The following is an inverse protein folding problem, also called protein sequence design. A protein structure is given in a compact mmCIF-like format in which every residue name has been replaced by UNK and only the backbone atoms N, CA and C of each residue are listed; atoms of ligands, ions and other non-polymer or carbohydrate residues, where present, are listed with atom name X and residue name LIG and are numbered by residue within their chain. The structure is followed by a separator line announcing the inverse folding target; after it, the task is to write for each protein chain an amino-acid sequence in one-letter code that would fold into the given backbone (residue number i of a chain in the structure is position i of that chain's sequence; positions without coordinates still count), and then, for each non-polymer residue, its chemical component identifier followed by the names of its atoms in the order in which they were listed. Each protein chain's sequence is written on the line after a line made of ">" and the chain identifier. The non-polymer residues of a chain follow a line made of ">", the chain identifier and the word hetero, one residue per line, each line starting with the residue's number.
data_IF_424894022761
#
_entry.id   IF_424894022761
#
_cell.length_a   1.000
_cell.length_b   1.000
_cell.length_c   1.000
_cell.angle_alpha   90.00
_cell.angle_beta   90.00
_cell.angle_gamma   90.00
#
_symmetry.space_group_name_H-M   'P 1'
#
loop_
_entity.id
_entity.type
_entity.pdbx_description
1 polymer ?
#
# COMPACT_ATOMS: atom_id res chain seq x y z
N UNK A 1 8.35 -19.07 21.53
CA UNK A 1 9.43 -19.59 20.95
C UNK A 1 9.77 -19.83 19.97
N UNK A 2 8.27 -20.46 18.82
CA UNK A 2 7.99 -20.91 17.62
C UNK A 2 8.62 -19.18 16.30
N UNK A 3 8.86 -18.23 16.78
CA UNK A 3 8.78 -17.27 15.72
C UNK A 3 9.98 -17.37 15.27
N UNK A 4 11.27 -17.40 16.29
CA UNK A 4 12.52 -17.31 16.28
C UNK A 4 13.46 -18.18 15.36
N UNK A 5 12.58 -19.33 15.08
CA UNK A 5 13.34 -20.50 14.37
C UNK A 5 12.87 -20.54 13.01
N UNK A 6 12.32 -19.87 12.66
CA UNK A 6 12.20 -19.51 11.03
C UNK A 6 12.90 -18.71 10.30
N UNK A 7 13.51 -17.57 11.46
CA UNK A 7 14.76 -17.09 10.45
C UNK A 7 15.60 -17.22 10.95
N UNK A 8 15.83 -18.13 11.68
CA UNK A 8 17.54 -18.52 12.00
C UNK A 8 18.20 -19.48 11.11
N UNK A 9 17.26 -20.42 10.22
CA UNK A 9 17.90 -21.26 9.65
C UNK A 9 18.39 -20.51 7.92
N UNK A 10 17.96 -18.79 7.42
CA UNK A 10 18.12 -18.35 6.66
C UNK A 10 19.97 -17.81 7.33
N UNK A 11 19.70 -17.80 8.15
CA UNK A 11 21.60 -16.80 8.67
C UNK A 11 22.25 -17.76 8.81
N UNK A 12 22.60 -18.83 8.49
CA UNK A 12 23.46 -19.89 8.46
C UNK A 12 24.49 -20.33 7.98
N UNK A 13 24.37 -19.26 6.34
CA UNK A 13 25.23 -19.62 5.40
C UNK A 13 26.18 -18.21 5.22
N UNK A 14 26.90 -17.41 6.38
CA UNK A 14 27.57 -16.43 6.41
C UNK A 14 28.03 -16.42 7.71
N UNK A 15 29.42 -16.48 7.67
CA UNK A 15 30.22 -15.71 9.15
C UNK A 15 29.48 -14.83 9.52
N UNK A 16 28.61 -14.63 10.53
CA UNK A 16 27.77 -13.14 10.71
C UNK A 16 28.07 -13.39 12.50
N UNK A 17 28.21 -12.18 13.23
CA UNK A 17 28.03 -11.91 14.07
C UNK A 17 26.71 -12.05 14.72
N UNK A 18 26.39 -13.15 15.81
CA UNK A 18 25.38 -13.51 16.26
C UNK A 18 24.51 -12.15 16.24
N UNK A 19 23.40 -12.40 15.95
CA UNK A 19 22.51 -11.37 16.14
C UNK A 19 22.12 -10.79 17.62
N UNK A 20 22.43 -9.07 18.06
CA UNK A 20 22.05 -9.27 19.31
C UNK A 20 20.77 -9.52 19.69
N UNK A 21 20.88 -10.72 21.02
CA UNK A 21 19.24 -10.99 21.81
C UNK A 21 18.38 -9.65 21.63
N UNK A 22 17.25 -10.19 21.40
CA UNK A 22 16.17 -9.70 20.95
C UNK A 22 15.66 -8.52 22.44
N UNK A 23 15.56 -7.62 22.80
CA UNK A 23 14.98 -6.48 23.68
C UNK A 23 13.81 -5.86 23.01
N UNK A 24 13.04 -5.62 24.67
CA UNK A 24 12.02 -4.56 23.43
C UNK A 24 12.23 -3.02 24.56
N UNK A 25 12.59 -2.99 23.36
CA UNK A 25 13.17 -0.99 23.50
C UNK A 25 12.03 -0.25 23.72
N UNK A 26 11.75 0.53 24.79
CA UNK A 26 10.54 1.39 24.43
C UNK A 26 10.52 2.78 23.25
N UNK A 27 11.40 3.12 22.98
CA UNK A 27 11.67 3.86 21.86
C UNK A 27 11.05 3.49 20.55
N UNK A 28 11.73 2.49 20.41
CA UNK A 28 11.11 1.29 19.08
C UNK A 28 9.85 0.93 18.89
N UNK A 29 9.23 0.58 20.13
CA UNK A 29 8.17 0.14 20.21
C UNK A 29 7.02 1.29 20.30
N UNK A 30 7.37 2.58 20.98
CA UNK A 30 6.78 3.95 20.81
C UNK A 30 6.34 4.02 19.13
N UNK A 31 7.80 4.29 18.88
CA UNK A 31 7.83 4.77 17.03
C UNK A 31 6.65 3.81 16.31
N UNK A 32 6.41 2.20 16.33
CA UNK A 32 5.42 1.05 15.86
C UNK A 32 4.33 1.74 16.30
N UNK A 33 3.85 2.04 18.01
CA UNK A 33 3.02 2.45 18.08
C UNK A 33 2.67 4.14 17.44
N UNK A 34 3.15 4.70 17.40
CA UNK A 34 3.15 5.93 17.01
C UNK A 34 2.94 6.21 15.03
N UNK A 35 3.91 5.25 14.27
CA UNK A 35 3.14 4.98 13.13
C UNK A 35 2.13 3.79 12.99
N UNK A 36 1.66 3.19 13.83
CA UNK A 36 0.43 2.41 13.67
C UNK A 36 -0.98 3.92 13.88
N UNK A 37 -0.89 4.37 14.79
CA UNK A 37 -1.85 5.62 14.57
C UNK A 37 -1.56 6.40 12.97
N UNK A 38 -0.63 6.74 13.10
CA UNK A 38 -0.45 7.49 11.94
C UNK A 38 -1.29 6.59 10.13
N UNK A 39 -0.48 5.60 10.14
CA UNK A 39 -0.89 4.55 9.35
C UNK A 39 -2.35 4.17 9.08
N UNK A 40 -3.21 4.73 10.47
CA UNK A 40 -4.61 4.35 10.68
C UNK A 40 -5.81 5.57 9.71
N UNK A 41 -5.01 6.73 10.17
CA UNK A 41 -5.22 7.87 9.91
C UNK A 41 -5.27 7.89 8.29
N UNK A 42 -4.31 7.61 7.38
CA UNK A 42 -4.64 7.12 6.11
C UNK A 42 -5.52 6.84 5.29
N UNK A 43 -6.55 5.91 6.57
CA UNK A 43 -7.72 5.54 5.89
C UNK A 43 -8.54 6.34 5.68
N UNK A 44 -9.15 6.91 6.58
CA UNK A 44 -9.41 8.21 6.77
C UNK A 44 -9.70 8.96 5.57
N UNK A 45 -7.89 9.38 5.60
CA UNK A 45 -7.26 10.69 4.81
C UNK A 45 -8.16 10.20 3.12
N UNK A 46 -7.42 8.54 2.72
CA UNK A 46 -7.90 8.00 1.48
C UNK A 46 -9.94 8.49 1.48
N UNK A 47 -10.29 8.14 2.32
CA UNK A 47 -12.26 8.39 2.18
C UNK A 47 -12.40 9.75 1.93
N UNK A 48 -11.76 10.49 2.13
CA UNK A 48 -11.85 12.19 2.18
C UNK A 48 -10.99 12.24 0.59
N UNK A 49 -9.75 12.36 0.34
CA UNK A 49 -9.08 12.09 -1.03
C UNK A 49 -10.08 11.76 -2.05
N UNK A 50 -10.54 10.18 -2.14
CA UNK A 50 -11.37 9.38 -2.95
C UNK A 50 -12.95 10.05 -2.69
N UNK A 51 -13.49 10.68 -1.95
CA UNK A 51 -14.54 11.57 -2.17
C UNK A 51 -14.81 12.89 -2.51
N UNK A 52 -13.87 13.42 -2.70
CA UNK A 52 -13.66 14.59 -3.30
C UNK A 52 -13.64 14.38 -4.58
N UNK A 53 -13.33 13.35 -4.96
CA UNK A 53 -13.14 13.24 -6.55
C UNK A 53 -14.37 12.72 -7.04
N UNK A 54 -15.40 12.02 -6.42
CA UNK A 54 -16.66 11.35 -7.36
C UNK A 54 -17.60 12.38 -7.08
N UNK A 55 -18.88 11.98 -7.42
CA UNK A 55 -20.13 13.02 -7.69
C UNK A 55 -20.69 13.15 -6.09
N UNK A 56 -21.06 13.99 -5.51
CA UNK A 56 -21.78 14.88 -4.38
C UNK A 56 -23.21 13.33 -3.77
N UNK A 57 -23.50 12.53 -4.38
CA UNK A 57 -24.38 11.71 -4.51
C UNK A 57 -23.69 10.02 -4.12
N UNK A 58 -22.76 10.12 -4.56
CA UNK A 58 -21.73 9.16 -4.57
C UNK A 58 -20.74 8.93 -3.23
N UNK A 59 -20.85 10.57 -2.17
CA UNK A 59 -19.43 10.93 -1.39
C UNK A 59 -19.37 9.56 -0.57
N UNK A 60 -20.69 9.90 0.36
CA UNK A 60 -20.77 8.72 1.79
C UNK A 60 -19.96 7.37 0.72
N UNK A 61 -21.05 6.55 0.15
CA UNK A 61 -20.49 5.52 -0.40
C UNK A 61 -19.32 5.17 -0.49
N UNK A 62 -18.66 6.63 -1.28
CA UNK A 62 -16.87 6.43 -1.41
C UNK A 62 -15.81 6.30 0.19
N UNK A 63 -16.50 7.29 0.52
CA UNK A 63 -15.98 7.28 2.37
C UNK A 63 -16.29 5.51 3.03
N UNK A 64 -17.28 5.33 2.84
CA UNK A 64 -17.40 4.16 3.72
C UNK A 64 -16.87 2.82 2.62
N UNK A 65 -16.47 2.73 1.43
CA UNK A 65 -15.53 2.14 1.15
C UNK A 65 -14.33 1.51 1.67
N UNK A 66 -13.70 2.68 2.24
CA UNK A 66 -12.30 3.25 3.01
C UNK A 66 -13.11 2.68 4.42
N UNK A 67 -13.89 3.21 4.97
CA UNK A 67 -13.48 3.57 6.60
C UNK A 67 -14.16 2.12 7.29
N UNK A 68 -15.24 1.19 6.58
CA UNK A 68 -15.46 0.04 7.22
C UNK A 68 -14.55 -0.90 6.81
N UNK A 69 -13.52 -0.89 6.02
CA UNK A 69 -12.57 -1.78 5.99
C UNK A 69 -11.29 -1.91 7.35
N UNK A 70 -11.43 -0.78 8.14
CA UNK A 70 -11.32 -0.14 9.24
C UNK A 70 -11.68 -1.69 10.42
N UNK A 71 -13.05 -1.47 10.28
CA UNK A 71 -13.84 -2.61 11.04
C UNK A 71 -13.27 -4.55 10.00
N UNK A 72 -13.41 -4.61 9.10
CA UNK A 72 -13.88 -5.59 8.38
C UNK A 72 -11.83 -6.41 8.55
N UNK A 73 -11.33 -5.13 8.06
CA UNK A 73 -9.94 -5.82 7.99
C UNK A 73 -9.06 -5.51 9.12
N UNK A 74 -8.97 -4.92 10.30
CA UNK A 74 -8.92 -4.63 11.59
C UNK A 74 -9.39 -6.61 12.31
N UNK A 75 -10.15 -6.39 11.96
CA UNK A 75 -10.72 -7.93 12.77
C UNK A 75 -10.55 -8.88 12.33
N UNK A 76 -10.41 -8.89 11.09
CA UNK A 76 -9.81 -9.95 10.26
C UNK A 76 -8.24 -10.48 10.26
N UNK A 77 -7.77 -8.95 10.36
CA UNK A 77 -6.16 -9.11 10.54
C UNK A 77 -5.77 -10.39 12.11
N UNK A 78 -6.29 -9.67 12.84
CA UNK A 78 -6.79 -10.18 14.36
C UNK A 78 -6.86 -11.42 14.59
N UNK A 79 -7.48 -11.90 14.00
CA UNK A 79 -8.22 -13.77 13.48
C UNK A 79 -7.26 -14.26 12.62
N UNK A 80 -6.99 -13.85 11.93
CA UNK A 80 -5.91 -15.00 10.95
C UNK A 80 -5.29 -14.14 9.66
N UNK A 81 -5.75 -12.88 9.79
CA UNK A 81 -4.45 -12.26 8.90
C UNK A 81 -2.93 -12.36 8.83
N UNK A 82 -2.96 -12.00 10.26
CA UNK A 82 -1.25 -11.62 10.76
C UNK A 82 -0.87 -13.16 10.74
N UNK A 83 -1.26 -14.11 11.05
CA UNK A 83 -1.07 -15.71 10.72
C UNK A 83 -0.83 -15.91 9.63
N UNK A 84 -1.74 -15.64 8.60
CA UNK A 84 -1.26 -15.76 7.33
C UNK A 84 -0.15 -15.02 6.17
N UNK A 85 0.14 -14.01 7.10
CA UNK A 85 1.29 -13.30 6.11
C UNK A 85 2.23 -13.60 7.27
N UNK A 86 2.60 -14.18 8.81
CA UNK A 86 4.23 -14.00 9.74
C UNK A 86 4.08 -14.74 10.03
N UNK A 87 3.31 -16.28 10.48
CA UNK A 87 3.63 -17.25 10.96
C UNK A 87 4.35 -17.86 10.69
N UNK A 88 5.49 -18.45 10.88
CA UNK A 88 6.64 -19.62 10.80
C UNK A 88 6.45 -20.96 11.12
N UNK A 89 5.24 -21.28 11.48
CA UNK A 89 4.91 -22.74 11.58
C UNK A 89 4.97 -23.61 10.97
N UNK A 90 4.11 -22.96 9.40
CA UNK A 90 4.07 -24.06 8.49
C UNK A 90 5.09 -23.40 7.89
N UNK A 91 5.66 -24.02 6.91
CA UNK A 91 7.13 -23.77 6.36
C UNK A 91 6.91 -24.13 4.77
N UNK A 92 6.19 -22.71 4.64
CA UNK A 92 5.70 -22.61 3.53
C UNK A 92 6.49 -21.09 2.28
N UNK A 93 7.04 -20.87 1.08
CA UNK A 93 7.59 -19.41 1.22
C UNK A 93 6.38 -18.24 0.61
N UNK A 94 4.81 -19.12 0.07
CA UNK A 94 3.94 -18.06 -0.35
C UNK A 94 2.78 -17.82 0.58
N UNK A 95 2.68 -18.41 1.94
CA UNK A 95 2.01 -18.20 2.51
C UNK A 95 2.27 -18.83 4.18
N UNK A 96 1.83 -18.14 5.36
CA UNK A 96 2.38 -18.36 6.33
C UNK A 96 1.13 -19.54 7.17
N UNK A 97 1.55 -20.40 8.07
CA UNK A 97 0.63 -21.13 8.81
C UNK A 97 -0.83 -20.56 9.47
N UNK A 98 -1.53 -21.13 10.30
CA UNK A 98 -2.45 -20.84 11.24
C UNK A 98 -2.17 -21.19 12.71
N UNK A 99 -0.93 -20.92 13.15
CA UNK A 99 -0.12 -21.20 15.03
C UNK A 99 -0.25 -19.90 15.27
N UNK A 100 -0.69 -18.43 14.72
CA UNK A 100 -0.85 -17.36 15.15
C UNK A 100 -2.01 -16.72 15.00
N UNK A 101 -2.95 -17.63 14.59
CA UNK A 101 -4.67 -16.63 14.72
C UNK A 101 -5.19 -16.44 16.35
N UNK A 102 -6.10 -15.80 16.13
CA UNK A 102 -6.17 -14.38 17.48
C UNK A 102 -4.93 -13.95 18.18
N UNK A 103 -4.31 -13.89 17.33
CA UNK A 103 -2.44 -13.42 17.71
C UNK A 103 -2.02 -14.38 18.87
N UNK A 104 -2.37 -15.85 19.03
CA UNK A 104 -2.09 -16.69 19.29
C UNK A 104 -0.27 -16.84 19.90
N UNK A 105 0.38 -16.61 20.96
CA UNK A 105 1.38 -16.69 21.23
C UNK A 105 2.07 -15.39 20.71
N UNK A 106 1.79 -14.85 19.71
CA UNK A 106 2.31 -13.17 19.49
C UNK A 106 2.13 -12.07 20.89
N UNK A 107 3.38 -11.67 21.35
CA UNK A 107 3.63 -10.81 22.47
C UNK A 107 3.68 -11.17 23.68
N UNK A 108 3.75 -12.88 23.83
CA UNK A 108 3.89 -13.11 25.18
C UNK A 108 2.51 -13.21 26.05
N UNK A 109 2.56 -12.85 27.48
CA UNK A 109 1.33 -12.77 28.34
C UNK A 109 1.34 -11.56 28.77
N UNK A 110 2.14 -10.43 28.45
CA UNK A 110 1.68 -9.30 28.87
C UNK A 110 1.94 -8.12 27.49
N UNK A 111 1.86 -9.10 25.84
CA UNK A 111 1.92 -8.15 25.09
C UNK A 111 3.30 -7.77 24.99
N UNK A 112 3.98 -7.80 25.91
CA UNK A 112 5.34 -7.25 25.88
C UNK A 112 6.82 -8.27 25.13
N UNK A 113 6.11 -9.46 24.83
CA UNK A 113 7.56 -9.97 24.39
C UNK A 113 8.04 -9.24 22.96
N UNK A 114 9.48 -9.46 22.88
CA UNK A 114 10.09 -8.67 21.58
C UNK A 114 9.64 -9.61 20.12
N UNK A 115 9.54 -8.94 18.95
CA UNK A 115 9.01 -9.69 18.34
C UNK A 115 10.21 -10.97 17.31
N UNK A 116 11.62 -10.66 17.87
CA UNK A 116 12.59 -11.77 17.27
C UNK A 116 14.03 -10.71 17.40
N UNK A 117 15.23 -11.92 17.30
CA UNK A 117 16.52 -11.54 17.71
C UNK A 117 16.60 -10.52 16.28
N UNK A 118 17.41 -9.61 16.77
CA UNK A 118 17.84 -8.53 15.59
C UNK A 118 16.74 -7.12 15.94
N UNK A 119 16.26 -7.58 16.47
CA UNK A 119 14.78 -6.20 16.45
C UNK A 119 14.51 -5.75 17.92
N UNK A 120 14.54 -4.68 18.28
CA UNK A 120 14.29 -4.41 19.55
C UNK A 120 12.85 -3.22 20.12
N UNK A 121 11.64 -4.20 19.47
CA UNK A 121 10.54 -3.55 19.21
C UNK A 121 9.46 -5.16 19.85
N UNK A 122 8.26 -4.44 20.32
CA UNK A 122 7.44 -5.68 20.85
C UNK A 122 6.75 -6.28 19.99
N UNK A 123 6.47 -7.69 19.88
CA UNK A 123 5.72 -8.10 18.64
C UNK A 123 4.30 -8.11 18.35
N UNK A 124 3.58 -7.64 19.71
CA UNK A 124 2.29 -6.84 19.45
C UNK A 124 2.15 -5.45 19.02
N UNK A 125 3.15 -4.74 19.00
CA UNK A 125 3.30 -3.58 18.41
C UNK A 125 3.68 -3.48 16.45
N UNK A 126 4.07 -4.53 16.43
CA UNK A 126 4.62 -5.13 14.84
C UNK A 126 3.17 -5.72 14.21
N UNK A 127 2.68 -6.91 15.23
CA UNK A 127 1.04 -7.28 14.77
C UNK A 127 0.21 -6.02 14.17
N UNK A 128 0.34 -4.91 15.19
CA UNK A 128 -0.55 -3.59 15.24
C UNK A 128 0.02 -3.11 13.96
N UNK A 129 1.32 -2.42 14.01
CA UNK A 129 1.34 -1.82 12.59
C UNK A 129 1.10 -2.53 11.50
N UNK A 130 1.64 -3.68 11.15
CA UNK A 130 1.24 -3.96 9.93
C UNK A 130 -0.42 -4.71 9.84
N UNK A 131 -0.89 -4.71 10.67
CA UNK A 131 -2.64 -4.53 10.69
C UNK A 131 -2.73 -3.63 10.24
N UNK A 132 -2.60 -2.16 10.03
CA UNK A 132 -2.92 -0.69 9.28
C UNK A 132 -2.41 -1.14 7.46
N UNK A 133 -1.38 -1.70 7.66
CA UNK A 133 -1.19 -1.88 5.89
C UNK A 133 -1.86 -3.03 5.72
N UNK A 134 -2.73 -4.02 6.08
CA UNK A 134 -3.78 -4.52 5.72
C UNK A 134 -4.99 -4.47 5.87
N UNK A 135 -5.19 -2.81 6.16
CA UNK A 135 -6.47 -2.27 6.16
C UNK A 135 -6.40 -1.44 4.95
N UNK A 136 -5.41 -0.71 5.01
CA UNK A 136 -5.20 0.42 3.52
C UNK A 136 -5.59 -0.56 1.98
N UNK A 137 -5.00 -1.02 2.23
CA UNK A 137 -4.33 -2.03 0.95
C UNK A 137 -5.27 -1.93 0.07
N UNK A 138 -6.58 -3.00 0.47
CA UNK A 138 -7.89 -3.27 -0.12
C UNK A 138 -8.36 -1.73 -0.20
N UNK A 139 -8.42 -1.24 0.56
CA UNK A 139 -9.04 0.51 0.61
C UNK A 139 -8.79 1.40 -0.53
N UNK A 140 -7.66 1.07 -0.88
CA UNK A 140 -6.85 1.46 -2.51
C UNK A 140 -7.59 1.45 -3.61
N UNK A 141 -8.09 0.14 -3.62
CA UNK A 141 -8.78 -0.89 -5.00
C UNK A 141 -9.80 0.16 -4.68
N UNK A 142 -11.04 0.62 -4.12
CA UNK A 142 -11.92 1.07 -4.81
C UNK A 142 -11.92 2.62 -5.12
N UNK A 143 -10.99 3.03 -5.39
CA UNK A 143 -10.67 3.97 -6.37
C UNK A 143 -11.17 3.79 -7.81
N UNK A 144 -10.56 2.56 -8.28
CA UNK A 144 -10.72 2.21 -9.89
C UNK A 144 -12.31 2.09 -9.90
N UNK A 145 -13.22 1.40 -8.79
CA UNK A 145 -14.41 1.03 -9.24
C UNK A 145 -16.01 1.87 -8.43
N UNK A 146 -15.33 2.96 -7.87
CA UNK A 146 -16.20 3.73 -7.20
C UNK A 146 -17.37 3.93 -7.96
N UNK A 147 -18.58 4.60 -7.58
CA UNK A 147 -19.79 5.12 -8.49
C UNK A 147 -20.54 3.74 -9.00
N UNK A 148 -20.10 2.17 -9.02
CA UNK A 148 -20.70 1.16 -10.04
C UNK A 148 -20.24 0.12 -9.14
N UNK A 149 -19.79 -0.31 -8.04
CA UNK A 149 -19.78 -1.45 -7.26
C UNK A 149 -21.05 -1.65 -6.11
N UNK A 150 -21.00 -2.84 -6.28
CA UNK A 150 -22.50 -2.94 -4.97
C UNK A 150 -21.58 -3.15 -4.03
N UNK A 151 -21.82 -2.38 -2.83
CA UNK A 151 -21.35 -2.31 -1.66
C UNK A 151 -20.96 -3.72 -0.90
N UNK A 152 -22.40 -5.04 -1.09
CA UNK A 152 -22.68 -6.52 -0.55
C UNK A 152 -21.09 -6.94 -1.60
N UNK A 153 -20.74 -6.71 -2.83
CA UNK A 153 -20.12 -7.22 -3.22
C UNK A 153 -18.57 -6.60 -2.84
N UNK A 154 -18.28 -5.31 -2.37
CA UNK A 154 -17.13 -4.68 -2.06
C UNK A 154 -17.03 -5.21 -0.73
N UNK A 155 -17.79 -5.89 0.27
CA UNK A 155 -17.23 -6.29 1.52
C UNK A 155 -16.93 -7.82 0.97
N UNK A 156 -17.54 -8.92 0.52
CA UNK A 156 -16.96 -9.90 0.23
C UNK A 156 -15.74 -10.06 -1.05
N UNK A 157 -15.54 -9.25 -1.57
CA UNK A 157 -14.46 -9.25 -1.65
C UNK A 157 -12.97 -8.95 -1.35
N UNK A 158 -13.20 -7.77 -0.26
CA UNK A 158 -12.18 -7.15 0.01
C UNK A 158 -11.40 -8.23 1.43
N UNK A 159 -12.83 -9.19 1.62
CA UNK A 159 -12.63 -10.32 2.61
C UNK A 159 -12.09 -11.40 2.03
N UNK A 160 -12.42 -11.72 1.24
CA UNK A 160 -11.50 -12.83 0.13
C UNK A 160 -9.72 -12.33 0.12
N UNK A 161 -9.90 -10.54 -0.83
CA UNK A 161 -8.70 -10.36 -1.37
C UNK A 161 -7.86 -10.24 -0.08
N UNK A 162 -7.39 -9.56 0.91
CA UNK A 162 -6.86 -9.91 1.58
C UNK A 162 -6.69 -11.27 2.32
N UNK A 163 -7.64 -11.99 2.48
CA UNK A 163 -7.03 -13.29 2.64
C UNK A 163 -5.96 -13.99 1.78
N UNK A 164 -6.52 -14.23 0.42
CA UNK A 164 -6.14 -14.91 -0.22
C UNK A 164 -4.93 -14.04 -1.55
N UNK A 165 -4.92 -13.05 -1.31
CA UNK A 165 -3.99 -12.14 -2.07
C UNK A 165 -2.89 -10.95 -0.91
N UNK A 166 -3.45 -10.24 0.00
CA UNK A 166 -3.16 -9.78 0.99
C UNK A 166 -1.56 -10.21 1.75
N UNK A 167 -2.83 -10.56 2.45
CA UNK A 167 -1.81 -11.67 3.16
C UNK A 167 -0.57 -12.83 2.81
N UNK A 168 -0.89 -13.28 1.74
CA UNK A 168 0.55 -14.29 1.23
C UNK A 168 1.20 -13.15 0.29
N UNK A 169 0.93 -11.72 -0.29
CA UNK A 169 1.77 -11.07 -0.41
C UNK A 169 2.27 -10.84 0.50
N UNK A 170 2.44 -10.31 1.59
CA UNK A 170 3.40 -9.93 2.89
C UNK A 170 3.79 -11.11 3.48
N UNK A 171 3.28 -12.28 3.42
CA UNK A 171 4.14 -13.07 3.82
C UNK A 171 5.70 -13.69 2.84
N UNK A 172 5.40 -13.46 0.81
CA UNK A 172 6.59 -13.70 0.33
C UNK A 172 7.32 -12.49 0.39
N UNK A 173 6.66 -11.38 0.49
CA UNK A 173 7.84 -10.23 0.57
C UNK A 173 8.47 -9.72 1.68
N UNK A 174 7.43 -9.66 3.13
CA UNK A 174 8.27 -9.23 4.15
C UNK A 174 8.14 -10.31 5.34
N UNK A 175 7.60 -11.66 5.11
CA UNK A 175 7.50 -12.62 6.54
C UNK A 175 8.35 -13.89 6.24
N UNK A 176 9.76 -13.55 5.11
CA UNK A 176 10.45 -14.64 4.81
C UNK A 176 10.14 -15.79 3.68
N UNK A 177 9.10 -15.24 2.74
CA UNK A 177 8.67 -15.61 2.06
C UNK A 177 10.10 -15.47 0.29
N UNK A 178 9.52 -16.17 -0.45
CA UNK A 178 10.13 -16.25 -1.79
C UNK A 178 10.82 -14.86 -2.63
N UNK A 179 9.81 -13.98 -2.29
CA UNK A 179 10.12 -12.46 -3.18
C UNK A 179 11.25 -12.12 -2.21
N UNK A 180 11.00 -11.80 -0.92
CA UNK A 180 12.15 -10.76 -0.22
C UNK A 180 13.15 -11.35 -0.36
N UNK A 181 14.24 -10.59 1.09
CA UNK A 181 15.05 -9.82 0.58
C UNK A 181 16.09 -11.79 1.02
N UNK A 182 15.64 -12.50 2.01
CA UNK A 182 15.93 -13.82 1.76
C UNK A 182 15.59 -14.76 1.61
N UNK A 183 15.00 -14.62 0.17
CA UNK A 183 13.84 -15.89 -0.67
C UNK A 183 15.40 -15.38 -2.03
N UNK A 184 14.64 -16.62 -2.75
CA UNK A 184 15.33 -16.83 -3.89
C UNK A 184 15.45 -16.06 -5.02
N UNK A 185 14.73 -15.01 -4.72
CA UNK A 185 14.67 -13.70 -5.41
C UNK A 185 15.63 -12.44 -5.23
N UNK A 186 15.46 -12.41 -3.81
CA UNK A 186 16.07 -11.39 -3.44
C UNK A 186 16.19 -9.97 -3.52
N UNK A 187 14.68 -9.63 -4.02
CA UNK A 187 13.72 -8.29 -3.83
C UNK A 187 13.71 -6.92 -2.74
N UNK A 188 13.89 -6.07 -3.28
CA UNK A 188 13.90 -4.98 -1.41
C UNK A 188 12.31 -4.84 -1.42
N UNK A 189 11.75 -4.44 -0.44
CA UNK A 189 10.59 -3.23 -0.26
C UNK A 189 10.47 -3.03 0.88
N UNK A 190 10.85 -1.19 1.16
CA UNK A 190 11.38 -1.57 2.23
C UNK A 190 9.55 -1.44 3.18
N UNK A 191 8.31 -0.49 2.89
CA UNK A 191 7.04 -0.23 2.89
C UNK A 191 6.51 -0.50 2.06
N UNK A 192 6.46 -1.22 1.52
CA UNK A 192 4.74 -1.54 0.43
C UNK A 192 5.27 -1.16 -1.05
N UNK A 193 6.23 -0.63 -1.70
CA UNK A 193 5.99 -0.77 -2.86
C UNK A 193 5.85 -1.88 -4.11
N UNK A 194 5.64 -2.95 -3.28
CA UNK A 194 5.33 -4.15 -4.37
C UNK A 194 4.14 -5.02 -3.26
N UNK A 195 3.86 -4.70 -2.05
CA UNK A 195 2.81 -5.81 -1.08
C UNK A 195 1.95 -4.51 -0.92
N UNK A 196 1.98 -2.99 -1.36
CA UNK A 196 0.68 -2.25 -0.86
C UNK A 196 0.15 -2.14 -2.42
N UNK A 197 1.42 -0.95 -2.79
CA UNK A 197 1.01 -0.08 -4.23
C UNK A 197 0.73 -0.95 -4.91
N UNK A 198 1.71 -2.03 -5.59
CA UNK A 198 1.83 -2.33 -6.99
C UNK A 198 -0.15 -3.39 -6.61
N UNK A 199 0.48 -4.24 -5.54
CA UNK A 199 -0.68 -5.11 -5.06
C UNK A 199 -1.74 -4.70 -5.62
N UNK A 200 -2.66 -3.44 -4.66
CA UNK A 200 -3.79 -2.38 -5.17
C UNK A 200 -4.00 -1.87 -6.05
N UNK A 201 -2.77 -1.19 -7.20
CA UNK A 201 -2.81 -0.81 -8.15
C UNK A 201 -2.89 -2.04 -9.43
N UNK A 202 -2.82 -2.79 -9.35
CA UNK A 202 -2.92 -4.04 -10.29
C UNK A 202 -4.21 -4.81 -10.04
N UNK A 203 -4.74 -5.26 -8.92
CA UNK A 203 -6.02 -5.39 -8.06
C UNK A 203 -7.10 -4.57 -8.65
N UNK A 204 -6.48 -2.90 -8.75
CA UNK A 204 -7.79 -1.96 -9.52
C UNK A 204 -7.87 -2.08 -10.54
N UNK A 205 -7.02 -2.43 -11.33
CA UNK A 205 -6.61 -2.37 -13.13
C UNK A 205 -7.41 -3.41 -13.26
N UNK A 206 -7.26 -4.32 -12.91
CA UNK A 206 -8.49 -6.25 -13.17
C UNK A 206 -9.83 -5.70 -12.42
N UNK A 207 -10.05 -5.44 -11.54
CA UNK A 207 -11.38 -4.74 -10.95
C UNK A 207 -11.99 -4.04 -12.03
N UNK A 208 -11.34 -2.53 -12.43
CA UNK A 208 -12.26 -1.56 -13.81
C UNK A 208 -12.69 -2.81 -14.86
N UNK A 209 -11.71 -3.58 -15.09
CA UNK A 209 -11.82 -4.01 -16.36
C UNK A 209 -12.86 -4.95 -16.51
N UNK A 210 -13.29 -5.66 -15.24
CA UNK A 210 -13.97 -6.93 -14.89
C UNK A 210 -15.55 -6.19 -14.34
N UNK A 211 -15.65 -4.98 -14.15
CA UNK A 211 -16.63 -4.14 -13.39
C UNK A 211 -17.39 -3.88 -14.43
N UNK A 212 -16.64 -3.63 -15.25
CA UNK A 212 -17.13 -2.23 -16.61
C UNK A 212 -17.32 -0.77 -16.29
N UNK A 213 -17.48 -0.08 -17.39
CA UNK A 213 -17.22 1.69 -17.37
C UNK A 213 -18.65 1.39 -16.57
N UNK A 214 -18.31 3.39 -15.92
CA UNK A 214 -19.64 4.13 -15.65
C UNK A 214 -20.49 4.56 -16.00
N UNK A 215 -21.75 4.13 -15.89
CA UNK A 215 -22.93 4.35 -16.89
C UNK A 215 -22.63 5.62 -17.61
N UNK A 216 -21.58 6.70 -17.43
CA UNK A 216 -21.58 8.05 -17.68
C UNK A 216 -20.22 8.53 -18.28
N UNK A 217 -19.07 7.19 -18.35
CA UNK A 217 -17.97 7.13 -19.33
C UNK A 217 -18.03 6.78 -21.09
N UNK A 218 -17.32 7.85 -21.65
CA UNK A 218 -16.59 8.66 -21.52
C UNK A 218 -16.98 9.70 -21.22
N UNK A 219 -18.10 10.21 -21.74
CA UNK A 219 -18.61 11.50 -22.13
C UNK A 219 -19.00 12.61 -21.18
N UNK A 220 -18.43 12.05 -20.02
CA UNK A 220 -18.98 12.96 -19.01
C UNK A 220 -17.15 13.28 -18.24
N UNK A 221 -16.93 14.56 -18.71
CA UNK A 221 -16.13 15.02 -18.18
C UNK A 221 -16.30 16.24 -16.76
N UNK A 222 -16.99 15.32 -15.91
CA UNK A 222 -17.35 16.05 -14.73
C UNK A 222 -16.24 16.80 -13.98
N UNK A 223 -15.86 17.78 -12.79
CA UNK A 223 -14.89 18.06 -11.97
C UNK A 223 -15.46 17.19 -10.53
N UNK A 224 -14.13 16.98 -10.21
CA UNK A 224 -14.49 17.29 -8.64
C UNK A 224 -15.62 17.75 -7.85
N UNK A 225 -16.44 16.96 -7.26
CA UNK A 225 -17.40 17.84 -7.04
C UNK A 225 -16.80 18.63 -5.54
N UNK A 226 -15.79 18.09 -4.64
CA UNK A 226 -15.48 18.86 -3.60
C UNK A 226 -13.29 18.81 -3.63
N UNK A 227 -12.71 19.92 -4.51
CA UNK A 227 -11.50 19.97 -4.47
C UNK A 227 -10.52 20.33 -3.09
N UNK A 228 -11.32 20.84 -1.75
CA UNK A 228 -10.85 21.20 -0.77
C UNK A 228 -10.76 19.63 0.15
N UNK A 229 -11.87 18.87 -0.13
CA UNK A 229 -11.33 17.05 0.33
C UNK A 229 -10.75 16.56 0.03
N UNK A 230 -10.35 16.80 -1.54
CA UNK A 230 -9.04 15.96 -2.33
C UNK A 230 -7.45 17.19 -1.91
N UNK A 231 -7.34 18.08 -1.34
CA UNK A 231 -6.33 18.54 -0.57
C UNK A 231 -6.46 18.16 1.00
N UNK A 232 -7.36 18.22 1.60
CA UNK A 232 -7.60 17.63 2.99
C UNK A 232 -6.62 15.78 2.88
N UNK A 233 -7.40 15.56 2.44
CA UNK A 233 -6.87 13.95 2.30
C UNK A 233 -5.54 13.66 1.43
N UNK A 234 -5.30 14.33 0.41
CA UNK A 234 -3.87 14.21 0.38
C UNK A 234 -3.07 14.87 0.91
N UNK A 235 -3.38 16.00 2.50
CA UNK A 235 -2.39 16.35 3.05
C UNK A 235 -2.31 15.16 4.37
N UNK A 236 -3.69 14.58 4.47
CA UNK A 236 -4.05 13.60 6.00
C UNK A 236 -2.80 12.07 5.53
N UNK A 237 -2.94 11.81 4.02
CA UNK A 237 -2.18 10.46 3.61
C UNK A 237 -0.71 10.94 3.74
N UNK A 238 0.12 12.36 3.22
CA UNK A 238 0.96 12.54 3.69
C UNK A 238 1.76 12.56 4.90
N UNK A 239 0.92 13.06 5.64
CA UNK A 239 1.43 13.15 7.31
C UNK A 239 1.10 11.77 8.06
N UNK A 240 0.39 11.05 7.15
CA UNK A 240 0.38 9.23 7.90
C UNK A 240 1.57 8.82 6.98
N UNK A 241 1.91 8.90 6.38
CA UNK A 241 3.28 8.54 5.71
C UNK A 241 4.39 8.68 6.08
N UNK A 242 4.45 9.54 6.95
CA UNK A 242 5.73 9.68 8.08
C UNK A 242 5.62 8.63 8.86
N UNK A 243 4.53 8.35 9.46
CA UNK A 243 4.30 6.75 10.34
C UNK A 243 4.50 5.51 9.21
N UNK A 244 3.70 5.44 7.43
CA UNK A 244 4.07 4.47 6.95
C UNK A 244 5.76 3.94 6.49
N UNK A 245 5.88 4.71 6.29
CA UNK A 245 7.80 5.07 5.79
C UNK A 245 8.60 4.83 6.93
N UNK A 246 8.13 5.52 7.73
CA UNK A 246 9.30 5.84 8.89
C UNK A 246 9.31 5.41 10.09
N UNK A 247 8.15 4.73 10.75
CA UNK A 247 8.13 3.24 11.37
C UNK A 247 8.58 2.08 11.09
N UNK A 248 8.66 1.93 9.22
CA UNK A 248 8.70 0.54 8.38
C UNK A 248 10.39 0.35 8.65
N UNK A 249 10.92 1.31 9.25
CA UNK A 249 12.65 1.25 9.77
C UNK A 249 12.75 0.46 11.14
N UNK A 250 12.17 0.43 11.79
CA UNK A 250 11.76 -0.49 13.27
C UNK A 250 12.70 0.11 14.05
N UNK A 251 13.01 1.15 13.76
CA UNK A 251 14.71 1.60 14.41
C UNK A 251 14.09 3.09 15.55
N UNK A 252 13.89 3.43 16.38
CA UNK A 252 13.37 5.23 16.49
C UNK A 252 15.08 6.06 16.06
N UNK A 253 16.21 5.06 16.31
CA UNK A 253 17.43 5.74 15.91
C UNK A 253 17.15 6.49 14.45
N UNK A 254 17.04 5.70 13.61
CA UNK A 254 17.58 5.90 12.33
C UNK A 254 16.42 5.77 11.36
N UNK A 255 15.26 6.58 11.72
CA UNK A 255 13.95 6.51 11.80
C UNK A 255 13.64 7.87 10.75
N UNK A 256 14.29 9.23 11.42
CA UNK A 256 14.51 10.60 10.23
C UNK A 256 15.11 10.62 8.83
N UNK A 257 16.12 9.48 9.06
CA UNK A 257 15.99 9.43 7.68
C UNK A 257 14.96 9.19 6.70
N UNK A 258 14.02 7.82 6.56
CA UNK A 258 13.26 7.70 5.85
C UNK A 258 11.80 8.52 6.03
N UNK A 259 11.93 9.56 7.15
CA UNK A 259 10.87 10.54 7.52
C UNK A 259 11.64 11.66 6.37
N UNK A 260 12.92 12.39 6.05
CA UNK A 260 13.21 13.11 5.37
C UNK A 260 13.11 12.53 3.57
N UNK A 261 13.61 11.31 3.52
CA UNK A 261 13.66 10.82 2.35
C UNK A 261 11.65 11.09 1.20
N UNK A 262 11.07 10.67 2.58
CA UNK A 262 9.53 10.81 2.12
C UNK A 262 9.15 12.01 1.57
N UNK A 263 9.08 13.36 2.45
CA UNK A 263 8.62 14.34 2.78
C UNK A 263 9.61 15.05 1.05
N UNK A 264 10.99 14.46 0.99
CA UNK A 264 11.83 15.44 0.08
C UNK A 264 11.04 14.32 -1.24
N UNK A 265 10.84 12.98 -1.46
CA UNK A 265 9.99 12.94 -2.73
C UNK A 265 8.80 13.06 -2.66
N UNK A 266 7.74 13.65 -2.13
CA UNK A 266 6.64 13.94 -2.57
C UNK A 266 6.98 15.21 -3.08
N UNK A 267 7.17 16.29 -2.24
CA UNK A 267 7.42 17.15 -2.85
C UNK A 267 8.32 17.70 -3.93
N UNK A 268 9.06 16.66 -4.47
CA UNK A 268 9.76 16.53 -5.51
C UNK A 268 8.57 15.84 -6.48
N UNK A 269 7.29 15.01 -6.23
CA UNK A 269 6.29 14.67 -7.01
C UNK A 269 5.53 15.67 -7.64
N UNK A 270 5.47 16.22 -6.42
CA UNK A 270 4.20 18.04 -6.36
C UNK A 270 4.25 18.90 -7.38
N UNK A 271 6.08 19.03 -7.10
CA UNK A 271 6.38 19.91 -8.31
C UNK A 271 6.52 19.56 -9.54
N UNK A 272 6.93 18.43 -9.60
CA UNK A 272 7.18 18.03 -10.86
C UNK A 272 5.51 17.33 -12.14
N UNK A 273 4.56 17.13 -10.95
CA UNK A 273 3.47 17.36 -11.62
C UNK A 273 2.44 18.67 -12.31
N UNK A 274 3.02 19.67 -10.87
CA UNK A 274 2.89 20.94 -11.05
C UNK A 274 3.25 21.73 -12.62
N UNK A 275 4.52 21.81 -12.23
CA UNK A 275 5.84 22.33 -13.78
C UNK A 275 4.76 21.57 -15.09
N UNK A 276 4.68 20.17 -14.91
CA UNK A 276 4.13 19.69 -16.01
C UNK A 276 3.21 20.23 -16.91
N UNK A 277 2.08 20.15 -15.76
CA UNK A 277 0.98 21.16 -15.79
C UNK A 277 1.08 22.60 -16.53
N UNK A 278 1.89 22.91 -15.84
CA UNK A 278 1.96 24.47 -16.00
C UNK A 278 2.70 24.76 -17.70
N UNK A 279 3.71 23.80 -18.18
CA UNK A 279 4.33 23.63 -19.10
C UNK A 279 3.25 23.52 -20.30
N UNK A 280 2.19 22.47 -20.21
CA UNK A 280 1.41 21.77 -20.98
C UNK A 280 0.10 22.52 -21.21
N UNK A 281 -0.10 22.83 -20.29
CA UNK A 281 -1.72 23.47 -19.71
C UNK A 281 -1.95 24.90 -19.38
N UNK A 282 -0.74 25.83 -19.30
CA UNK A 282 -0.09 27.33 -19.01
C UNK A 282 -0.96 27.08 -17.49
N UNK A 283 -1.62 26.53 -16.74
CA UNK A 283 -1.58 26.69 -15.13
C UNK A 283 -1.85 25.16 -14.54
N UNK A 284 -1.08 25.41 -13.25
CA UNK A 284 -0.81 24.05 -12.30
C UNK A 284 -3.07 23.97 -11.36
N UNK A 285 -3.03 22.81 -11.46
CA UNK A 285 -4.00 22.57 -10.90
C UNK A 285 -3.76 22.10 -9.60
N UNK A 286 -5.14 22.20 -8.35
CA UNK A 286 -4.82 21.67 -7.08
C UNK A 286 -4.98 20.15 -7.17
N UNK A 287 -5.51 19.62 -7.82
CA UNK A 287 -5.69 18.12 -8.51
C UNK A 287 -4.54 17.48 -8.64
N UNK A 288 -4.06 18.42 -9.35
CA UNK A 288 -2.68 17.58 -9.86
C UNK A 288 -1.44 17.71 -8.53
N UNK A 289 -1.75 18.77 -7.88
CA UNK A 289 -0.20 19.03 -7.35
C UNK A 289 -0.56 17.97 -6.02
N UNK A 290 -1.99 17.64 -5.35
CA UNK A 290 -2.58 16.41 -4.40
C UNK A 290 -1.46 15.29 -5.13
N UNK A 291 -2.07 14.84 -6.64
CA UNK A 291 -2.02 13.92 -7.47
C UNK A 291 -0.30 13.22 -7.42
N UNK A 292 0.24 14.23 -8.00
CA UNK A 292 1.92 14.44 -7.85
C UNK A 292 2.60 14.15 -6.29
N UNK A 293 1.79 14.74 -5.25
CA UNK A 293 2.43 14.29 -4.28
C UNK A 293 2.38 13.29 -3.87
N UNK A 294 1.27 12.57 -4.06
CA UNK A 294 1.10 11.18 -3.44
C UNK A 294 1.58 10.31 -4.32
N UNK A 295 1.57 10.73 -5.78
CA UNK A 295 3.07 10.21 -6.91
C UNK A 295 3.99 9.69 -6.34
N UNK A 296 4.85 11.06 -5.37
CA UNK A 296 6.37 10.89 -4.91
C UNK A 296 5.77 10.18 -3.67
N UNK A 297 5.02 10.18 -3.32
CA UNK A 297 5.12 9.05 -1.66
C UNK A 297 4.93 7.63 -2.10
N UNK A 298 4.15 7.29 -2.83
CA UNK A 298 4.06 5.89 -3.53
C UNK A 298 5.78 5.39 -4.13
N UNK A 299 5.99 6.32 -4.78
CA UNK A 299 7.11 6.31 -5.61
C UNK A 299 8.74 5.80 -4.78
N UNK A 300 8.79 6.83 -3.28
CA UNK A 300 9.76 6.43 -2.62
C UNK A 300 9.61 5.20 -1.76
N UNK A 301 7.97 5.23 -1.14
CA UNK A 301 7.82 3.84 -0.26
C UNK A 301 9.09 2.16 -0.69
N UNK A 302 8.97 2.33 -1.45
CA UNK A 302 10.01 0.45 -1.56
C UNK A 302 11.31 1.19 -1.52
N UNK A 303 12.06 2.56 -1.24
CA UNK A 303 13.20 3.02 -1.20
C UNK A 303 13.86 4.11 0.29
N UNK A 304 12.43 3.83 0.79
CA UNK A 304 12.72 5.49 1.69
C UNK A 304 13.69 5.13 2.80
N UNK A 305 14.01 4.21 3.33
CA UNK A 305 15.16 3.41 4.21
C UNK A 305 16.28 3.43 3.36
N UNK A 306 16.46 2.97 2.51
CA UNK A 306 17.74 2.61 1.14
C UNK A 306 18.30 4.03 0.36
N UNK A 307 17.80 4.92 0.73
CA UNK A 307 18.37 5.90 -0.58
C UNK A 307 18.46 7.49 0.36
N UNK A 308 19.53 8.09 0.16
CA UNK A 308 19.73 9.32 0.38
C UNK A 308 18.76 10.55 -0.25
N UNK A 309 19.19 11.93 -0.05
CA UNK A 309 18.13 12.89 -0.54
C UNK A 309 17.90 12.98 -1.51
N UNK A 310 19.23 13.00 -2.79
CA UNK A 310 19.41 13.49 -4.19
C UNK A 310 18.38 12.30 -5.24
N UNK A 311 18.19 11.10 -4.76
CA UNK A 311 18.09 10.08 -5.14
C UNK A 311 16.52 9.98 -4.65
N UNK A 312 16.09 10.65 -3.81
CA UNK A 312 14.87 11.06 -3.23
C UNK A 312 14.06 11.71 -4.45
N UNK A 313 14.59 13.28 -4.64
CA UNK A 313 14.33 13.92 -5.09
C UNK A 313 13.98 13.15 -6.69
N UNK A 314 15.14 12.31 -7.35
CA UNK A 314 15.10 12.19 -8.63
C UNK A 314 13.51 11.12 -8.77
N UNK A 315 13.77 10.11 -7.69
CA UNK A 315 12.31 9.10 -7.41
C UNK A 315 10.88 9.84 -7.67
N UNK A 316 10.87 10.99 -6.85
CA UNK A 316 9.36 11.55 -6.61
C UNK A 316 9.47 12.22 -7.98
N UNK A 317 10.59 12.85 -9.01
CA UNK A 317 10.24 13.59 -9.91
C UNK A 317 9.81 12.76 -10.87
N UNK A 318 10.66 11.45 -11.13
CA UNK A 318 10.56 10.42 -12.55
C UNK A 318 9.06 9.62 -12.37
N UNK A 319 8.63 9.36 -10.85
CA UNK A 319 7.48 8.37 -10.50
C UNK A 319 6.47 9.37 -10.76
N UNK A 320 6.29 10.85 -10.49
CA UNK A 320 4.88 12.11 -10.90
C UNK A 320 4.97 11.99 -12.20
N UNK A 321 6.31 12.04 -12.66
CA UNK A 321 6.08 12.39 -14.35
C UNK A 321 5.58 10.78 -15.61
N UNK A 322 6.06 9.95 -15.16
CA UNK A 322 5.51 8.32 -15.32
C UNK A 322 4.08 8.45 -14.88
N UNK A 323 3.57 8.39 -13.93
CA UNK A 323 2.14 8.62 -13.39
C UNK A 323 1.16 9.77 -14.14
N UNK A 324 1.80 10.78 -14.36
CA UNK A 324 1.18 11.88 -15.52
C UNK A 324 0.95 11.39 -16.95
N UNK A 325 2.03 10.58 -16.86
CA UNK A 325 2.13 10.11 -18.63
C UNK A 325 1.05 8.92 -18.89
N UNK A 326 0.76 7.77 -17.64
CA UNK A 326 0.01 6.76 -17.44
C UNK A 326 -1.44 7.79 -17.50
N UNK A 327 -1.88 8.69 -16.77
CA UNK A 327 -2.94 9.34 -16.75
C UNK A 327 -3.37 9.96 -18.05
N UNK A 328 -2.80 10.27 -18.74
CA UNK A 328 -2.86 10.61 -20.42
C UNK A 328 -2.94 9.42 -21.03
N UNK A 329 -2.22 8.07 -21.03
CA UNK A 329 -2.63 7.55 -21.78
C UNK A 329 -3.96 6.84 -21.60
N UNK A 330 -4.60 6.54 -20.34
CA UNK A 330 -5.36 6.00 -19.82
C UNK A 330 -6.85 6.96 -20.68
N UNK A 331 -6.81 8.40 -20.33
CA UNK A 331 -7.64 8.86 -21.04
C UNK A 331 -7.76 8.89 -22.65
N UNK A 332 -6.71 8.62 -23.08
CA UNK A 332 -6.45 8.24 -24.44
C UNK A 332 -7.39 6.77 -25.12
N UNK A 333 -6.90 5.85 -24.28
CA UNK A 333 -7.62 4.58 -24.29
C UNK A 333 -8.92 4.41 -23.54
N UNK A 334 -10.02 5.65 -23.29
CA UNK A 334 -10.51 5.18 -23.09
C UNK A 334 -10.97 4.33 -21.45
N UNK A 335 -9.98 4.08 -20.91
CA UNK A 335 -10.32 2.81 -19.85
C UNK A 335 -11.02 3.33 -18.56
N UNK A 336 -11.83 3.16 -18.02
CA UNK A 336 -12.35 3.91 -16.65
C UNK A 336 -11.87 3.11 -15.55
N UNK A 337 -10.52 3.41 -14.96
CA UNK A 337 -10.00 3.49 -13.83
C UNK A 337 -10.48 4.81 -13.32
N UNK A 338 -11.46 5.05 -12.45
CA UNK A 338 -12.49 5.95 -12.20
C UNK A 338 -11.39 7.22 -11.30
N UNK A 339 -10.54 7.05 -10.61
CA UNK A 339 -9.90 7.77 -10.08
C UNK A 339 -7.87 7.76 -9.94
N UNK A 340 -8.16 7.14 -10.88
CA UNK A 340 -6.64 7.16 -11.38
C UNK A 340 -5.36 5.93 -10.64
N UNK A 341 -6.46 4.59 -10.01
CA UNK A 341 -5.71 3.76 -8.87
C UNK A 341 -4.69 3.50 -9.70
N UNK A 342 -4.53 2.49 -10.71
CA UNK A 342 -3.43 1.80 -11.47
C UNK A 342 -2.38 2.52 -11.74
N UNK A 343 -2.96 3.89 -12.08
CA UNK A 343 -2.11 5.01 -12.99
C UNK A 343 -1.05 5.58 -11.62
N UNK A 344 -1.67 5.48 -10.57
CA UNK A 344 -0.52 6.39 -9.19
C UNK A 344 -0.38 5.15 -8.40
N UNK A 345 -0.99 4.35 -8.16
CA UNK A 345 -0.44 3.05 -7.12
C UNK A 345 0.06 1.90 -7.92
N UNK A 346 0.13 1.40 -8.98
CA UNK A 346 0.04 0.61 -10.08
C UNK A 346 1.60 0.69 -10.44
N UNK A 347 1.61 1.83 -11.34
CA UNK A 347 2.85 2.10 -12.36
C UNK A 347 3.87 3.02 -11.30
N UNK A 348 3.16 3.56 -10.22
CA UNK A 348 3.90 4.61 -9.56
C UNK A 348 4.96 3.44 -8.51
N UNK A 349 3.81 2.92 -8.24
CA UNK A 349 4.68 1.54 -7.27
C UNK A 349 6.15 0.70 -8.25
N UNK A 350 5.35 0.59 -9.28
CA UNK A 350 6.64 -0.51 -10.32
C UNK A 350 7.69 0.63 -10.42
N UNK A 351 7.27 1.74 -10.86
CA UNK A 351 8.49 2.87 -11.08
C UNK A 351 9.48 2.82 -9.94
N UNK A 352 9.14 2.99 -8.68
CA UNK A 352 9.36 3.57 -7.03
C UNK A 352 10.37 1.97 -6.88
N UNK A 353 9.98 0.61 -7.12
CA UNK A 353 10.50 -0.57 -6.90
C UNK A 353 11.87 -0.98 -8.05
N UNK A 354 11.66 -0.71 -9.24
CA UNK A 354 12.34 -0.73 -10.20
C UNK A 354 13.59 0.21 -9.75
N UNK A 355 13.28 1.58 -9.95
CA UNK A 355 14.39 2.71 -9.05
C UNK A 355 14.48 2.05 -7.77
N UNK A 356 14.54 1.51 -6.67
CA UNK A 356 14.79 0.89 -5.71
C UNK A 356 16.11 0.40 -5.81
N UNK A 357 15.77 -0.42 -6.91
CA UNK A 357 17.35 -2.02 -7.25
C UNK A 357 18.34 -1.47 -7.84
N UNK A 358 18.18 0.15 -9.06
CA UNK A 358 19.38 0.74 -9.26
C UNK A 358 20.15 1.62 -8.13
N UNK A 359 18.86 2.18 -7.23
CA UNK A 359 19.16 3.41 -6.18
C UNK A 359 19.89 3.26 -5.55
N UNK A 360 19.69 1.90 -4.40
CA UNK A 360 19.70 1.86 -3.27
C UNK A 360 21.31 1.75 -2.47
N UNK A 361 21.69 2.39 -1.61
CA UNK A 361 22.57 2.52 -1.27
C UNK A 361 23.42 1.67 -0.40
N UNK A 362 24.32 1.46 -0.93
CA UNK A 362 25.38 0.14 -0.03
C UNK A 362 25.61 0.68 1.32
N UNK A 363 25.65 1.54 1.64
CA UNK A 363 26.24 2.26 3.15
C UNK A 363 25.02 2.27 3.42
N UNK A 364 23.81 2.41 3.38
CA UNK A 364 22.78 2.35 3.94
C UNK A 364 21.88 0.92 4.57
N UNK A 365 22.09 0.43 3.08
CA UNK A 365 22.08 -0.95 3.24
C UNK A 365 22.50 -1.71 4.36
N UNK A 366 23.55 -1.77 3.89
CA UNK A 366 24.87 -2.38 5.00
C UNK A 366 24.70 -2.15 6.63
N UNK A 367 23.94 -1.29 6.62
CA UNK A 367 24.15 -0.48 8.73
C UNK A 367 23.29 -1.50 9.32
N UNK A 368 23.98 -1.51 10.04
CA UNK A 368 23.12 -2.62 11.59
C UNK A 368 22.08 -1.99 11.71
N UNK A 369 20.74 -1.50 11.04
CA UNK A 369 19.70 -1.20 11.16
C UNK A 369 18.53 -1.70 10.24
N UNK A 370 18.96 -2.89 9.91
CA UNK A 370 17.83 -3.88 9.08
C UNK A 370 18.10 -5.36 8.54
N UNK A 371 18.08 -6.17 9.08
CA UNK A 371 18.47 -7.67 8.68
C UNK A 371 18.10 -7.71 7.23
N UNK A 372 18.87 -7.90 6.27
CA UNK A 372 19.18 -7.40 4.71
C UNK A 372 20.16 -8.85 4.60
N UNK A 373 20.37 -9.75 3.30
CA UNK A 373 20.81 -10.81 2.92
C UNK A 373 22.15 -9.88 2.80
N UNK A 374 23.03 -10.77 3.20
CA UNK A 374 24.32 -10.21 3.02
C UNK A 374 24.48 -9.54 1.90
N UNK A 375 24.25 -10.42 0.88
CA UNK A 375 24.46 -9.89 -0.89
C UNK A 375 24.01 -8.09 -1.35
N UNK A 376 22.93 -8.39 -0.70
CA UNK A 376 22.29 -6.80 -1.12
C UNK A 376 23.24 -5.88 0.24
N UNK A 377 23.55 -6.09 1.00
CA UNK A 377 24.51 -5.19 2.34
C UNK A 377 25.94 -5.23 1.22
N UNK A 378 26.16 -6.17 0.63
CA UNK A 378 27.57 -5.64 0.07
C UNK A 378 27.98 -4.94 -0.93
N UNK A 379 26.45 -5.03 -1.90
CA UNK A 379 26.34 -4.44 -3.56
C UNK A 379 25.62 -2.95 -3.15
N UNK A 380 24.91 -2.98 -2.51
CA UNK A 380 23.80 -1.53 -2.70
C UNK A 380 22.92 -1.72 -3.97
N UNK A 381 22.75 -0.91 -4.79
CA UNK A 381 22.19 -0.64 -6.34
C UNK A 381 22.70 -1.19 -7.18
N UNK A 382 22.38 -2.33 -7.85
CA UNK A 382 23.35 -3.14 -9.06
C UNK A 382 22.22 -3.75 -9.91
N UNK A 383 22.50 -4.13 -10.92
CA UNK A 383 21.71 -4.81 -12.18
C UNK A 383 21.22 -5.85 -11.79
N UNK A 384 21.76 -6.89 -10.77
CA UNK A 384 20.97 -7.77 -9.90
C UNK A 384 20.00 -7.77 -9.20
N UNK A 385 20.30 -6.70 -8.51
CA UNK A 385 19.09 -6.15 -7.21
C UNK A 385 17.92 -5.77 -8.42
N UNK A 386 18.29 -4.83 -9.39
CA UNK A 386 17.45 -4.36 -10.52
C UNK A 386 16.52 -5.43 -11.05
N UNK A 387 17.56 -6.78 -11.44
CA UNK A 387 16.59 -7.67 -11.97
C UNK A 387 15.78 -8.64 -11.07
N UNK A 388 16.08 -8.89 -9.60
CA UNK A 388 15.24 -8.95 -8.58
C UNK A 388 14.17 -8.12 -8.63
N UNK A 389 14.06 -6.90 -8.16
CA UNK A 389 13.04 -6.14 -8.47
C UNK A 389 11.78 -6.35 -9.32
N UNK A 390 12.46 -6.29 -10.78
CA UNK A 390 11.59 -6.75 -12.06
C UNK A 390 11.04 -8.11 -11.66
N UNK A 391 11.96 -9.04 -11.67
CA UNK A 391 11.07 -10.43 -10.85
C UNK A 391 10.34 -10.60 -10.11
N UNK A 392 10.18 -9.52 -9.17
CA UNK A 392 9.20 -9.25 -7.97
C UNK A 392 8.08 -8.48 -8.55
N UNK A 393 8.48 -7.45 -9.21
CA UNK A 393 7.05 -6.88 -9.91
C UNK A 393 6.34 -7.84 -11.33
N UNK A 394 6.85 -8.48 -11.83
CA UNK A 394 6.57 -9.42 -13.11
C UNK A 394 5.34 -10.53 -11.82
N UNK A 395 6.12 -11.29 -11.23
CA UNK A 395 5.03 -11.68 -10.09
C UNK A 395 3.84 -11.27 -9.47
N UNK A 396 3.92 -10.07 -8.79
CA UNK A 396 3.12 -9.36 -8.56
C UNK A 396 1.84 -9.37 -9.45
N UNK A 397 2.44 -8.62 -10.47
CA UNK A 397 1.16 -8.55 -11.62
C UNK A 397 0.48 -10.01 -11.67
N UNK A 398 1.38 -10.44 -11.91
CA UNK A 398 0.81 -12.18 -12.38
C UNK A 398 -0.16 -12.69 -11.20
N UNK A 399 0.27 -12.96 -10.27
CA UNK A 399 -0.15 -13.25 -8.62
C UNK A 399 -1.43 -12.56 -8.53
N UNK A 400 -1.14 -11.26 -8.32
CA UNK A 400 -2.76 -10.43 -7.94
C UNK A 400 -3.26 -10.51 -8.99
N UNK A 401 -2.92 -9.93 -10.12
CA UNK A 401 -3.59 -10.13 -11.46
C UNK A 401 -5.19 -11.35 -11.84
N UNK A 402 -4.55 -12.63 -11.65
CA UNK A 402 -4.92 -13.48 -11.62
C UNK A 402 -6.23 -13.77 -10.29
N UNK A 403 -5.32 -13.40 -9.27
CA UNK A 403 -5.85 -13.94 -7.95
C UNK A 403 -7.21 -12.69 -8.00
N UNK A 404 -7.14 -11.81 -8.71
CA UNK A 404 -8.19 -10.77 -8.60
C UNK A 404 -9.09 -11.28 -9.16
N UNK A 405 -9.14 -11.95 -10.65
CA UNK A 405 -9.99 -11.97 -11.73
C UNK A 405 -10.52 -13.10 -10.80
N UNK A 406 -9.92 -14.19 -10.26
CA UNK A 406 -10.60 -15.26 -9.65
C UNK A 406 -11.56 -14.82 -9.09
N UNK A 407 -11.27 -14.36 -7.79
CA UNK A 407 -12.49 -13.74 -6.43
C UNK A 407 -13.59 -13.03 -7.54
N UNK A 408 -13.36 -12.10 -8.37
CA UNK A 408 -14.41 -11.39 -8.93
C UNK A 408 -15.04 -12.02 -9.65
N UNK A 409 -14.62 -13.17 -10.25
CA UNK A 409 -15.20 -14.00 -11.32
C UNK A 409 -16.48 -15.25 -10.71
N UNK A 410 -15.58 -15.66 -9.18
CA UNK A 410 -16.38 -16.18 -8.24
C UNK A 410 -17.01 -15.66 -7.48
N UNK A 411 -17.10 -14.33 -7.67
CA UNK A 411 -18.40 -14.13 -6.49
C UNK A 411 -19.30 -13.43 -7.24
N UNK A 412 -19.24 -13.53 -8.89
CA UNK A 412 -20.17 -13.02 -9.54
C UNK A 412 -21.13 -14.49 -10.02
N UNK A 413 -20.83 -15.53 -9.62
CA UNK A 413 -21.65 -16.99 -9.73
C UNK A 413 -22.70 -16.51 -8.42
N UNK A 414 -22.29 -16.10 -7.31
CA UNK A 414 -23.40 -15.74 -6.23
C UNK A 414 -23.94 -14.39 -6.21
N UNK A 415 -24.16 -13.20 -6.79
CA UNK A 415 -24.28 -12.15 -6.47
C UNK A 415 -23.69 -11.01 -7.69
N UNK A 416 -24.64 -10.33 -8.03
CA UNK A 416 -24.10 -8.98 -8.90
C UNK A 416 -22.76 -8.03 -8.30
N UNK A 417 -21.78 -8.12 -9.24
CA UNK A 417 -20.87 -6.83 -9.00
C UNK A 417 -20.97 -5.63 -8.60
N UNK A 418 -21.62 -5.49 -9.72
CA UNK A 418 -22.49 -4.09 -9.76
C UNK A 418 -23.78 -3.84 -9.69
N UNK A 419 -24.01 -2.40 -9.03
CA UNK A 419 -25.39 -1.95 -8.83
C UNK A 419 -25.96 -1.85 -10.33
N UNK A 420 -27.57 -1.87 -10.41
CA UNK A 420 -28.23 -1.64 -11.88
C UNK A 420 -27.92 -0.08 -12.37
N UNK A 421 -27.97 0.20 -13.39
CA UNK A 421 -27.92 1.74 -13.96
C UNK A 421 -28.81 2.49 -13.16
N UNK A 422 -30.07 2.16 -12.68
CA UNK A 422 -30.72 3.03 -12.40
C UNK A 422 -30.55 3.64 -10.82
N UNK A 423 -29.77 2.66 -10.19
CA UNK A 423 -29.14 2.97 -8.89
C UNK A 423 -27.96 3.76 -8.97
N UNK A 424 -27.33 3.07 -10.14
CA UNK A 424 -25.92 4.34 -10.50
C UNK A 424 -26.53 5.69 -10.90
N UNK A 425 -27.44 5.51 -11.45
CA UNK A 425 -28.16 7.05 -11.85
C UNK A 425 -28.90 7.60 -10.64
N UNK A 426 -29.17 7.23 -9.35
CA UNK A 426 -29.55 8.13 -8.28
C UNK A 426 -28.83 8.41 -7.63
N UNK A 427 -27.66 7.39 -7.56
CA UNK A 427 -26.46 7.98 -6.26
C UNK A 427 -26.54 6.70 -5.02
N UNK A 428 -25.18 6.44 -5.33
CA UNK A 428 -25.01 5.36 -4.12
C UNK A 428 -25.10 6.12 -2.54
N UNK A 429 -25.29 6.54 -2.07
CA UNK A 429 -24.94 6.88 -1.29
C UNK A 429 -26.51 6.76 -0.24
N UNK A 430 -27.83 6.82 -1.34
CA UNK A 430 -28.47 6.38 -0.52
C UNK A 430 -28.72 5.20 -1.27
N UNK A 431 -28.68 4.42 -2.24
CA UNK A 431 -28.91 3.02 -2.08
C UNK A 431 -27.95 2.27 -1.89
N UNK A 432 -26.75 2.36 -0.98
CA UNK A 432 -26.69 1.51 -0.40
C UNK A 432 -26.73 1.68 1.27
N UNK A 433 -26.49 3.16 1.79
CA UNK A 433 -26.39 3.17 3.25
C UNK A 433 -27.90 4.10 3.59
N UNK A 434 -28.95 4.40 2.62
CA UNK A 434 -29.85 5.24 3.07
C UNK A 434 -29.77 6.67 3.65
N UNK A 435 -28.93 6.97 2.88
CA UNK A 435 -28.20 8.67 3.85
C UNK A 435 -27.51 9.29 2.47
N UNK A 436 -27.72 10.75 2.62
CA UNK A 436 -27.27 11.56 1.99
C UNK A 436 -26.05 12.29 2.42
N UNK A 437 -25.33 12.89 2.00
CA UNK A 437 -23.76 13.33 1.85
C UNK A 437 -24.47 15.25 2.09
N UNK A 438 -25.35 15.83 1.46
CA UNK A 438 -25.66 16.67 2.15
C UNK A 438 -26.91 17.10 1.98
N UNK A 439 -27.65 17.62 2.50
CA UNK A 439 -28.99 18.29 2.76
C UNK A 439 -29.33 18.83 0.99
N UNK A 440 -30.56 18.16 0.20
CA UNK A 440 -30.81 18.70 -1.06
C UNK A 440 -31.84 19.84 -0.85
N UNK A 441 -31.89 20.57 0.28
CA UNK A 441 -32.63 21.82 -0.06
C UNK A 441 -31.87 22.88 0.60
N UNK A 442 -30.06 22.72 0.47
CA UNK A 442 -29.27 23.86 0.53
C UNK A 442 -28.66 23.82 -0.95
N UNK A 443 -29.02 22.78 -1.58
CA UNK A 443 -28.06 23.28 -3.15
C UNK A 443 -29.01 24.28 -4.31
#
# INVERSE_FOLDING_TARGET
>A
MAFAAGLLPLLAGAAHAALPKAVNDGADTLLMLMGSALVLLMTPGLAFFYGGFTRAKNVLNTMMMSFFLMGLIGVLWIVIGYSLAFDTGFNSPFIGGLGAMWLHGVGGEFGDAPLADGFNLSATSFALFQGMFAIITPALISGAIVERVSFKAWFWFCLLWSLLIYSPMAKMVWGGGFLGPFGSIGAIDFAGGTVVHIASGVAALVAAAIIGDRSTWPDSKRPPHNVPFILLGAGLLWFGWFGFNGASMFAAKTAGLPFLTTTTSASAGLLSWCLIEWFKDGKPTAVGAATGAVAGLVGITPAAGFVYLPQAVLIGTLTAAACFIAVQVKAAIKFDDSLDTFMVHGVGGTIGALLTGILASKTLVAADYFPLSAKIMEEGGNVGLFLAQLKAVLFSYGFVGLGTALILWFLQLFMPLRVKPTEEERGLDYVAHGEEAYDPMTN
#
